data_IF_035072894069
#
_entry.id   IF_035072894069
#
_cell.length_a   1.000
_cell.length_b   1.000
_cell.length_c   1.000
_cell.angle_alpha   90.00
_cell.angle_beta   90.00
_cell.angle_gamma   90.00
#
_symmetry.space_group_name_H-M   'P 1'
#
loop_
_entity.id
_entity.type
_entity.pdbx_description
1 polymer ?
#
# COMPACT_ATOMS: atom_id res chain seq x y z
N UNK A 1 -20.69 -2.63 -11.62
CA UNK A 1 -19.74 -2.27 -10.84
C UNK A 1 -18.36 -1.40 -11.84
N UNK A 2 -17.87 -0.84 -11.90
CA UNK A 2 -16.97 -0.55 -12.52
C UNK A 2 -15.53 -0.74 -11.71
N UNK A 3 -14.31 -1.35 -12.42
CA UNK A 3 -13.05 -1.11 -11.54
C UNK A 3 -11.82 -1.30 -12.48
N UNK A 4 -10.88 0.00 -12.07
CA UNK A 4 -9.76 0.31 -12.37
C UNK A 4 -8.64 -0.40 -11.73
N UNK A 5 -7.43 -0.49 -12.45
CA UNK A 5 -6.47 -1.30 -12.05
C UNK A 5 -5.41 -0.39 -12.99
N UNK A 6 -4.32 -0.20 -11.83
CA UNK A 6 -2.55 0.34 -11.91
C UNK A 6 -1.65 0.02 -10.80
N UNK A 7 -0.76 -0.38 -11.37
CA UNK A 7 0.63 -0.51 -10.61
C UNK A 7 1.58 0.68 -10.41
N UNK A 8 1.93 1.13 -9.56
CA UNK A 8 3.30 1.94 -9.09
C UNK A 8 4.65 1.52 -8.24
N UNK A 9 5.97 1.59 -9.04
CA UNK A 9 6.95 1.18 -7.85
C UNK A 9 7.39 -0.47 -8.74
N UNK A 10 7.57 -0.30 -10.38
CA UNK A 10 8.20 -1.18 -11.31
C UNK A 10 9.41 -0.72 -11.33
N UNK A 11 10.22 0.20 -11.80
CA UNK A 11 11.37 0.79 -11.79
C UNK A 11 12.42 1.13 -10.37
N UNK A 12 11.98 1.37 -9.27
CA UNK A 12 12.56 1.69 -7.92
C UNK A 12 13.40 0.62 -8.10
N UNK A 13 14.94 0.71 -7.53
CA UNK A 13 15.53 -0.21 -7.10
C UNK A 13 15.48 -1.07 -5.71
N UNK A 14 14.86 0.12 -5.00
CA UNK A 14 13.85 -0.28 -3.53
C UNK A 14 12.90 -0.16 -3.34
N UNK A 15 12.10 -0.56 -2.40
CA UNK A 15 11.14 -0.69 -2.01
C UNK A 15 9.86 -1.67 -2.59
N UNK A 16 8.81 -2.00 -2.49
CA UNK A 16 7.87 -2.43 -2.74
C UNK A 16 6.96 -2.17 -4.33
N UNK A 17 6.46 -2.82 -4.90
CA UNK A 17 5.65 -2.79 -5.92
C UNK A 17 4.05 -2.72 -5.22
N UNK A 18 3.31 -1.82 -5.85
CA UNK A 18 2.22 -1.86 -4.75
C UNK A 18 1.56 -2.04 -6.21
N UNK A 19 -0.16 -2.28 -6.19
CA UNK A 19 -0.91 -2.08 -7.40
C UNK A 19 -2.61 -2.09 -6.33
N UNK A 20 -3.31 -1.10 -6.77
CA UNK A 20 -4.06 -0.54 -6.63
C UNK A 20 -5.80 -1.20 -7.33
N UNK A 21 -6.94 -1.84 -6.81
CA UNK A 21 -7.79 -1.99 -7.17
C UNK A 21 -8.94 -0.87 -6.95
N UNK A 22 -9.46 -0.07 -8.00
CA UNK A 22 -10.35 1.12 -7.56
C UNK A 22 -11.69 0.93 -7.95
N UNK A 23 -12.81 0.36 -7.29
CA UNK A 23 -14.23 0.07 -7.35
C UNK A 23 -15.17 1.13 -7.15
N UNK A 24 -15.26 1.76 -8.75
CA UNK A 24 -16.70 2.67 -8.67
C UNK A 24 -18.11 1.78 -8.45
N UNK A 25 -18.39 2.55 -7.78
CA UNK A 25 -20.01 2.19 -7.45
C UNK A 25 -21.41 3.10 -8.02
N UNK A 26 -21.09 4.15 -7.58
CA UNK A 26 -21.71 5.83 -8.27
C UNK A 26 -20.99 6.12 -9.47
N UNK A 27 -21.47 6.35 -10.73
CA UNK A 27 -20.37 6.97 -11.93
C UNK A 27 -20.43 8.82 -12.03
N UNK A 28 -21.47 9.19 -11.04
CA UNK A 28 -21.57 10.29 -10.90
C UNK A 28 -20.81 11.24 -10.08
N UNK A 29 -19.56 10.11 -9.48
CA UNK A 29 -18.15 10.87 -8.82
C UNK A 29 -17.58 10.96 -9.82
N UNK A 30 -16.98 10.65 -11.29
CA UNK A 30 -15.94 10.94 -11.71
C UNK A 30 -16.37 12.22 -12.35
N UNK A 31 -17.34 13.15 -12.37
CA UNK A 31 -17.71 14.78 -12.68
C UNK A 31 -16.86 15.18 -11.51
N UNK A 32 -16.05 14.69 -10.64
CA UNK A 32 -15.35 15.61 -9.36
C UNK A 32 -13.71 15.54 -9.71
N UNK A 33 -13.78 14.80 -11.33
CA UNK A 33 -11.97 14.11 -11.71
C UNK A 33 -12.32 14.88 -12.90
N UNK A 34 -10.80 15.54 -13.56
CA UNK A 34 -10.82 16.29 -14.54
C UNK A 34 -9.06 15.33 -15.39
N UNK A 35 -9.67 14.80 -16.41
CA UNK A 35 -8.12 14.26 -16.89
C UNK A 35 -6.92 14.78 -17.47
N UNK A 36 -5.94 15.02 -17.80
CA UNK A 36 -5.41 13.71 -17.41
C UNK A 36 -5.53 13.67 -15.95
N UNK A 37 -5.25 12.31 -15.05
CA UNK A 37 -5.07 11.83 -13.89
C UNK A 37 -3.38 11.17 -14.41
N UNK A 38 -2.45 11.52 -14.35
CA UNK A 38 -1.44 10.94 -14.76
C UNK A 38 -0.66 11.41 -13.24
N UNK A 39 -0.83 10.18 -12.45
CA UNK A 39 -0.22 10.44 -11.32
C UNK A 39 1.57 10.36 -11.20
N UNK A 40 1.86 10.73 -12.58
CA UNK A 40 3.54 11.00 -12.55
C UNK A 40 3.32 12.49 -12.64
N UNK A 41 2.93 13.36 -13.58
CA UNK A 41 2.57 14.52 -13.58
C UNK A 41 1.78 15.36 -12.93
N UNK A 42 1.20 14.68 -11.97
CA UNK A 42 0.83 15.75 -10.56
C UNK A 42 1.86 16.10 -9.80
N UNK A 43 1.58 17.23 -8.85
CA UNK A 43 2.57 17.20 -7.66
C UNK A 43 1.95 16.43 -6.57
N UNK A 44 2.94 16.03 -5.31
CA UNK A 44 2.39 15.77 -4.26
C UNK A 44 1.61 15.94 -3.35
N UNK A 45 1.09 17.52 -3.33
CA UNK A 45 -0.21 18.09 -2.73
C UNK A 45 -1.23 17.47 -3.74
N UNK A 46 -1.27 17.65 -4.76
CA UNK A 46 -2.17 17.01 -5.53
C UNK A 46 -3.15 15.80 -5.77
N UNK A 47 -1.97 15.00 -5.76
CA UNK A 47 -2.15 13.78 -5.58
C UNK A 47 -2.66 13.13 -3.67
N UNK A 48 -2.71 13.82 -2.93
CA UNK A 48 -3.09 13.65 -1.64
C UNK A 48 -4.32 14.51 -2.01
N UNK A 49 -4.85 15.95 -2.32
CA UNK A 49 -6.15 16.63 -2.31
C UNK A 49 -6.78 15.56 -3.02
N UNK A 50 -6.77 15.06 -4.07
CA UNK A 50 -7.61 13.77 -4.86
C UNK A 50 -8.28 12.66 -3.98
N UNK A 51 -6.80 12.36 -2.97
CA UNK A 51 -6.90 11.26 -2.43
C UNK A 51 -7.75 11.39 -1.66
N UNK A 52 -8.13 12.37 -0.62
CA UNK A 52 -9.01 13.19 0.22
C UNK A 52 -10.63 12.91 -0.17
N UNK A 53 -10.43 13.41 -1.35
CA UNK A 53 -11.48 14.02 -2.22
C UNK A 53 -12.35 12.43 -2.47
N UNK A 54 -11.35 11.33 -2.54
CA UNK A 54 -11.73 9.63 -2.86
C UNK A 54 -12.39 9.09 -1.34
N UNK A 55 -11.48 9.69 -0.87
CA UNK A 55 -11.94 8.97 1.00
C UNK A 55 -13.16 9.33 0.94
N UNK A 56 -13.29 10.68 1.51
CA UNK A 56 -15.14 11.15 1.17
C UNK A 56 -15.98 10.49 0.30
N UNK A 57 -15.76 10.36 -0.69
CA UNK A 57 -16.59 9.43 -1.55
C UNK A 57 -16.32 7.91 -0.97
N UNK A 58 -15.50 7.22 -0.43
CA UNK A 58 -15.59 5.69 0.30
C UNK A 58 -16.52 5.75 1.52
N UNK A 59 -16.52 7.24 2.46
CA UNK A 59 -17.44 7.28 3.57
C UNK A 59 -18.91 7.24 3.30
N UNK A 60 -19.42 7.79 1.29
CA UNK A 60 -20.31 7.47 1.08
C UNK A 60 -20.68 6.18 0.78
N UNK A 61 -20.02 5.18 0.43
CA UNK A 61 -20.37 3.84 -0.30
C UNK A 61 -20.70 4.38 -1.33
N UNK A 62 -19.79 5.41 -2.21
CA UNK A 62 -19.83 5.26 -3.83
C UNK A 62 -18.53 5.29 -4.30
N UNK A 63 -17.22 4.69 -3.65
CA UNK A 63 -16.44 4.32 -3.90
C UNK A 63 -15.46 3.17 -3.19
N UNK A 64 -15.11 2.22 -3.54
CA UNK A 64 -13.81 1.12 -2.30
C UNK A 64 -12.48 1.56 -3.28
N UNK A 65 -11.47 1.23 -2.63
CA UNK A 65 -9.74 0.62 -3.05
C UNK A 65 -9.58 -0.31 -1.98
N UNK A 66 -8.64 -1.14 -3.13
CA UNK A 66 -7.73 -1.82 -2.38
C UNK A 66 -5.93 -2.05 -2.61
N UNK A 67 -5.39 -1.84 -1.79
CA UNK A 67 -4.05 -1.46 -2.05
C UNK A 67 -3.33 -2.81 -1.84
N UNK A 68 -2.50 -3.33 -2.71
CA UNK A 68 -1.66 -4.70 -1.97
C UNK A 68 -0.25 -4.01 -2.50
N UNK A 69 0.61 -4.83 -2.36
CA UNK A 69 2.05 -4.82 -1.42
C UNK A 69 3.18 -5.50 -2.08
N UNK A 70 3.81 -5.76 -2.67
CA UNK A 70 4.64 -7.03 -2.89
C UNK A 70 5.98 -6.33 -2.82
N UNK A 71 6.39 -7.34 -1.23
CA UNK A 71 7.88 -7.00 -0.90
C UNK A 71 9.28 -7.12 -2.03
N UNK A 72 10.00 -6.89 -1.55
CA UNK A 72 11.38 -6.83 -2.66
C UNK A 72 11.98 -7.60 -2.62
N UNK A 73 11.55 -8.97 -1.21
CA UNK A 73 12.11 -9.93 -1.08
C UNK A 73 11.27 -10.82 -1.50
N UNK A 74 9.73 -10.94 -1.81
CA UNK A 74 9.31 -11.89 -2.93
C UNK A 74 9.70 -11.57 -3.73
N UNK A 75 9.12 -10.35 -4.56
CA UNK A 75 10.03 -9.90 -6.35
C UNK A 75 11.09 -10.25 -6.95
N UNK A 76 12.23 -10.18 -6.04
CA UNK A 76 13.63 -10.94 -5.78
C UNK A 76 13.25 -12.30 -6.33
N UNK A 77 12.25 -13.19 -5.52
CA UNK A 77 11.90 -14.53 -5.88
C UNK A 77 11.37 -15.02 -7.07
N UNK A 78 9.93 -14.13 -7.64
CA UNK A 78 9.37 -14.31 -8.62
C UNK A 78 8.83 -13.48 -9.67
N UNK A 79 10.15 -12.52 -9.73
CA UNK A 79 10.43 -11.79 -10.71
C UNK A 79 9.03 -10.22 -10.71
N UNK A 80 9.23 -9.70 -11.07
CA UNK A 80 8.58 -8.27 -11.43
C UNK A 80 7.21 -8.55 -11.59
N UNK A 81 6.82 -9.04 -12.58
CA UNK A 81 5.89 -9.77 -13.44
C UNK A 81 4.58 -10.56 -12.64
N UNK A 82 5.09 -11.35 -12.42
CA UNK A 82 4.54 -11.94 -11.06
C UNK A 82 3.86 -11.82 -10.16
N UNK A 83 4.66 -10.73 -9.48
CA UNK A 83 4.95 -10.21 -8.28
C UNK A 83 3.42 -9.23 -8.56
N UNK A 84 2.79 -8.28 -9.68
CA UNK A 84 2.38 -7.52 -10.12
C UNK A 84 0.96 -8.79 -10.38
N UNK A 85 0.83 -9.69 -10.97
CA UNK A 85 -0.18 -10.54 -11.41
C UNK A 85 -0.65 -10.90 -9.90
N UNK A 86 0.15 -11.15 -8.87
CA UNK A 86 0.06 -11.48 -7.11
C UNK A 86 -0.38 -10.24 -6.37
N UNK A 87 -0.36 -9.20 -6.29
CA UNK A 87 -1.04 -7.56 -6.24
C UNK A 87 -2.05 -7.63 -6.83
N UNK A 88 -2.34 -7.89 -8.13
CA UNK A 88 -3.43 -7.34 -8.44
C UNK A 88 -4.79 -8.57 -8.31
N UNK A 89 -4.84 -9.73 -8.10
CA UNK A 89 -5.60 -11.33 -7.29
C UNK A 89 -5.85 -10.90 -5.75
N UNK A 90 -4.29 -9.87 -5.12
CA UNK A 90 -4.73 -9.86 -3.98
C UNK A 90 -5.31 -8.93 -3.55
N UNK A 91 -5.39 -7.82 -4.29
CA UNK A 91 -6.64 -6.14 -4.67
C UNK A 91 -8.08 -6.57 -5.02
N UNK A 92 -8.18 -7.24 -5.81
CA UNK A 92 -9.47 -7.91 -6.21
C UNK A 92 -10.15 -8.81 -5.00
N UNK A 93 -9.53 -9.84 -4.41
CA UNK A 93 -10.04 -10.90 -3.25
C UNK A 93 -10.54 -10.08 -2.61
N UNK A 94 -10.18 -8.91 -2.08
CA UNK A 94 -10.27 -7.42 -0.88
C UNK A 94 -11.80 -7.14 -1.49
N UNK A 95 -12.21 -7.19 -2.24
CA UNK A 95 -12.95 -6.39 -2.59
C UNK A 95 -13.97 -6.62 -2.57
N UNK A 96 -14.53 -8.38 -2.19
CA UNK A 96 -15.17 -9.02 -2.24
C UNK A 96 -16.25 -8.99 -3.23
N UNK A 97 -15.96 -8.56 -4.66
CA UNK A 97 -16.84 -8.12 -5.72
C UNK A 97 -17.07 -9.93 -6.52
N UNK A 98 -18.37 -10.27 -7.00
CA UNK A 98 -17.96 -11.21 -7.59
C UNK A 98 -17.92 -10.90 -9.38
N UNK A 99 -16.82 -11.92 -10.12
CA UNK A 99 -16.35 -11.62 -11.51
C UNK A 99 -17.09 -11.46 -12.58
N UNK A 100 -18.61 -11.74 -12.57
CA UNK A 100 -20.08 -11.65 -13.55
C UNK A 100 -20.78 -9.81 -13.01
N UNK A 101 -20.38 -9.46 -11.78
CA UNK A 101 -20.83 -8.54 -11.97
C UNK A 101 -20.59 -6.71 -12.03
N UNK A 102 -19.11 -7.20 -12.82
CA UNK A 102 -18.19 -5.87 -12.92
C UNK A 102 -17.44 -5.92 -13.85
N UNK A 103 -17.20 -4.49 -14.67
CA UNK A 103 -16.30 -4.48 -15.82
C UNK A 103 -15.12 -3.79 -15.51
N UNK A 104 -14.05 -4.96 -15.73
CA UNK A 104 -12.52 -4.43 -15.31
C UNK A 104 -12.08 -3.71 -16.64
N UNK A 105 -11.25 -2.83 -16.01
CA UNK A 105 -10.41 -1.60 -16.85
C UNK A 105 -8.71 -1.85 -16.08
N UNK A 106 -7.76 -1.80 -17.40
CA UNK A 106 -6.21 -2.04 -16.35
C UNK A 106 -5.66 -1.35 -17.40
N UNK A 107 -4.43 -0.62 -16.36
CA UNK A 107 -3.57 0.11 -18.01
C UNK A 107 -2.29 -0.50 -18.15
N UNK A 108 -1.82 -0.24 -19.20
CA UNK A 108 -0.79 -1.01 -20.09
C UNK A 108 -1.17 -2.38 -20.17
N UNK A 109 0.05 -3.04 -19.86
CA UNK A 109 -0.01 -4.67 -20.04
C UNK A 109 -0.65 -5.82 -19.15
N UNK A 110 -1.27 -5.07 -17.68
CA UNK A 110 -2.05 -5.42 -16.78
C UNK A 110 -2.73 -6.73 -16.81
N UNK A 111 -3.46 -7.51 -16.48
CA UNK A 111 -4.55 -9.04 -16.71
C UNK A 111 -4.66 -9.21 -15.13
N UNK A 112 -6.13 -8.97 -14.85
CA UNK A 112 -7.08 -9.73 -14.35
C UNK A 112 -6.62 -11.29 -14.23
N UNK A 113 -7.06 -12.03 -13.09
CA UNK A 113 -7.66 -12.86 -13.07
C UNK A 113 -8.59 -13.88 -13.83
N UNK A 114 -8.08 -15.07 -14.89
CA UNK A 114 -9.22 -15.86 -15.98
C UNK A 114 -10.63 -15.63 -15.11
N UNK A 115 -10.90 -15.51 -14.31
CA UNK A 115 -12.13 -15.72 -13.51
C UNK A 115 -12.81 -14.17 -14.04
N UNK A 116 -11.99 -13.25 -14.10
CA UNK A 116 -13.17 -12.11 -14.64
C UNK A 116 -13.32 -12.11 -15.84
N UNK A 117 -13.95 -12.69 -16.86
CA UNK A 117 -14.20 -12.32 -17.83
C UNK A 117 -14.62 -11.23 -18.56
N UNK A 118 -15.42 -10.27 -17.78
CA UNK A 118 -15.39 -8.66 -18.76
C UNK A 118 -14.03 -7.85 -18.43
N UNK A 119 -12.81 -7.69 -18.84
CA UNK A 119 -12.01 -6.93 -18.36
C UNK A 119 -11.05 -6.45 -20.17
N UNK A 120 -10.97 -5.37 -19.76
CA UNK A 120 -10.27 -4.86 -20.79
C UNK A 120 -8.56 -4.12 -20.54
N UNK A 121 -8.25 -4.18 -21.37
CA UNK A 121 -6.29 -3.83 -20.67
C UNK A 121 -6.71 -2.42 -22.19
N UNK A 122 -6.01 -1.35 -21.48
CA UNK A 122 -5.77 -0.33 -22.13
C UNK A 122 -4.46 0.36 -22.16
N UNK A 123 -3.36 0.51 -23.17
CA UNK A 123 -2.22 1.43 -22.78
C UNK A 123 -2.20 2.92 -22.93
N UNK A 124 -1.83 2.90 -21.69
CA UNK A 124 -2.13 4.59 -21.36
C UNK A 124 -3.29 4.90 -20.29
N UNK A 125 -3.66 3.98 -19.93
CA UNK A 125 -5.28 3.61 -19.28
C UNK A 125 -5.24 5.20 -18.36
N UNK A 126 -4.08 5.29 -17.95
CA UNK A 126 -4.11 6.25 -16.19
C UNK A 126 -4.32 7.46 -16.93
N UNK A 127 -3.92 7.99 -18.44
CA UNK A 127 -4.22 9.20 -18.58
C UNK A 127 -5.95 9.60 -19.79
N UNK A 128 -6.73 8.17 -20.23
CA UNK A 128 -7.79 8.33 -20.48
C UNK A 128 -9.00 7.60 -20.49
N UNK A 129 -8.35 7.02 -19.03
CA UNK A 129 -9.89 6.36 -18.33
C UNK A 129 -9.81 6.63 -16.81
N UNK A 130 -10.41 7.80 -16.23
CA UNK A 130 -10.59 7.99 -14.86
C UNK A 130 -10.53 6.80 -14.17
N UNK A 131 -10.81 6.03 -13.79
CA UNK A 131 -11.44 4.30 -13.13
C UNK A 131 -10.31 4.27 -12.76
N UNK A 132 -8.71 4.44 -14.06
CA UNK A 132 -7.62 3.86 -13.79
C UNK A 132 -6.88 4.82 -13.14
N UNK A 133 -6.98 6.09 -13.73
CA UNK A 133 -6.45 7.22 -13.19
C UNK A 133 -6.25 7.20 -11.54
N UNK A 134 -7.45 6.85 -10.90
CA UNK A 134 -7.62 7.25 -9.81
C UNK A 134 -6.85 6.26 -8.79
N UNK A 135 -7.18 4.78 -9.36
CA UNK A 135 -6.16 3.42 -9.25
C UNK A 135 -4.67 4.41 -9.17
N UNK A 136 -4.41 4.89 -9.95
CA UNK A 136 -2.81 5.38 -10.47
C UNK A 136 -2.64 5.96 -9.17
N UNK A 137 -3.65 6.76 -8.98
CA UNK A 137 -3.03 8.09 -7.56
C UNK A 137 -3.24 7.12 -6.36
N UNK A 138 -4.11 6.54 -5.37
CA UNK A 138 -4.13 5.84 -4.87
C UNK A 138 -3.40 4.89 -4.60
N UNK A 139 -2.37 4.26 -5.59
CA UNK A 139 -1.64 3.00 -5.42
C UNK A 139 -0.07 4.39 -5.16
N UNK A 140 -0.16 5.40 -5.91
CA UNK A 140 1.23 6.21 -5.66
C UNK A 140 1.56 6.52 -4.23
N UNK A 141 0.14 7.71 -3.66
CA UNK A 141 0.25 7.82 -2.38
C UNK A 141 0.20 6.72 -1.77
N UNK A 142 -0.31 5.89 -1.42
CA UNK A 142 -0.47 4.40 -0.56
C UNK A 142 1.51 3.84 -0.79
N UNK A 143 2.19 3.87 -1.95
CA UNK A 143 3.48 3.62 -2.06
C UNK A 143 4.20 4.72 -1.19
N UNK A 144 4.06 5.75 -1.86
CA UNK A 144 5.19 6.88 -1.71
C UNK A 144 5.11 7.15 -0.04
N UNK A 145 3.69 7.06 0.83
CA UNK A 145 3.81 7.27 2.63
C UNK A 145 4.39 6.28 2.99
N UNK A 146 4.25 4.84 2.21
CA UNK A 146 5.32 3.65 2.78
C UNK A 146 6.89 3.48 2.58
N UNK A 147 7.21 4.49 1.56
CA UNK A 147 8.90 4.57 1.82
C UNK A 147 8.91 5.55 2.44
N UNK A 148 8.63 6.99 2.82
CA UNK A 148 8.47 7.80 3.73
C UNK A 148 8.78 7.19 5.58
N UNK A 149 8.00 6.34 5.68
CA UNK A 149 7.98 5.09 6.71
C UNK A 149 8.96 4.70 6.57
N UNK A 150 9.60 3.80 5.55
CA UNK A 150 10.93 3.48 5.43
C UNK A 150 11.91 4.32 5.34
N UNK A 151 11.95 5.25 4.99
CA UNK A 151 13.26 6.50 5.52
C UNK A 151 13.32 7.24 6.98
N UNK A 152 12.38 6.79 7.76
CA UNK A 152 12.32 7.29 9.20
C UNK A 152 13.49 5.72 9.80
N UNK A 153 12.55 4.42 8.88
CA UNK A 153 13.59 2.89 9.63
C UNK A 153 15.03 2.84 8.83
N UNK A 154 15.01 3.14 7.74
CA UNK A 154 16.14 3.23 7.16
C UNK A 154 16.81 4.34 6.53
N UNK A 155 17.42 5.46 7.62
CA UNK A 155 17.65 7.12 7.36
C UNK A 155 18.56 7.01 6.62
N UNK A 156 19.61 5.68 6.65
CA UNK A 156 20.66 6.10 5.49
C UNK A 156 20.79 6.19 4.06
N UNK A 157 19.68 5.82 3.85
CA UNK A 157 19.07 5.96 2.17
C UNK A 157 17.88 6.84 1.24
N UNK A 158 17.58 7.55 2.65
CA UNK A 158 16.91 9.13 1.82
C UNK A 158 15.57 8.85 1.09
N UNK A 159 15.00 7.73 1.39
CA UNK A 159 13.94 6.81 1.00
C UNK A 159 12.73 7.60 0.65
N UNK A 160 12.57 8.52 1.95
CA UNK A 160 11.73 9.33 1.81
C UNK A 160 11.60 10.45 1.20
N UNK A 161 12.79 11.04 0.24
CA UNK A 161 12.70 11.37 -0.90
C UNK A 161 12.80 10.73 -2.09
N UNK A 162 13.73 10.08 -2.16
CA UNK A 162 14.21 9.18 -3.62
C UNK A 162 12.94 8.54 -3.62
N UNK A 163 12.06 7.96 -2.92
CA UNK A 163 11.45 6.67 -3.13
C UNK A 163 11.50 5.54 -3.76
N UNK A 164 12.98 5.21 -3.42
CA UNK A 164 13.57 3.88 -3.44
C UNK A 164 14.01 4.15 -5.08
N UNK A 165 13.82 4.92 -5.45
CA UNK A 165 14.60 5.24 -7.54
C UNK A 165 16.30 5.35 -7.71
N UNK A 166 16.57 4.56 -8.13
CA UNK A 166 18.07 4.51 -8.43
C UNK A 166 18.47 5.53 -8.97
N UNK A 167 18.38 6.73 -7.92
CA UNK A 167 19.13 8.02 -8.55
C UNK A 167 20.05 8.40 -8.57
N UNK A 168 21.28 9.17 -8.54
CA UNK A 168 23.14 9.19 -8.43
C UNK A 168 23.04 9.00 -6.97
N UNK A 169 22.27 9.61 -6.07
CA UNK A 169 22.14 10.29 -4.86
C UNK A 169 22.07 8.19 -3.72
N UNK A 170 21.28 7.68 -4.48
CA UNK A 170 20.70 6.69 -3.78
C UNK A 170 21.60 5.54 -4.04
N UNK A 171 22.66 5.51 -4.90
CA UNK A 171 23.75 4.73 -5.49
C UNK A 171 24.89 5.12 -4.89
N UNK A 172 24.74 6.24 -4.67
CA UNK A 172 26.07 6.51 -3.64
C UNK A 172 25.84 6.65 -2.11
N UNK A 173 24.96 6.25 -1.55
CA UNK A 173 24.29 5.88 -0.42
C UNK A 173 24.19 4.28 -0.28
N UNK A 174 23.99 3.64 -1.70
CA UNK A 174 24.48 2.11 -1.45
C UNK A 174 26.19 1.78 -1.44
N UNK A 175 26.82 2.36 -1.99
CA UNK A 175 28.04 2.35 -2.20
C UNK A 175 28.95 2.46 -1.08
N UNK A 176 28.24 3.62 0.22
CA UNK A 176 28.91 3.96 1.14
C UNK A 176 27.80 2.92 1.90
N UNK A 177 26.81 2.52 2.29
CA UNK A 177 26.25 1.93 3.47
C UNK A 177 25.80 0.82 3.08
N UNK A 178 26.09 -0.05 2.10
CA UNK A 178 25.39 -1.35 1.44
C UNK A 178 24.20 -1.70 0.97
N UNK A 179 23.86 -2.86 0.81
CA UNK A 179 22.12 -2.81 0.78
C UNK A 179 21.42 -3.37 1.94
N UNK A 180 20.77 -2.75 2.13
CA UNK A 180 19.62 -2.94 3.27
C UNK A 180 18.52 -4.09 2.76
N UNK A 181 17.49 -4.69 3.71
CA UNK A 181 16.18 -5.17 3.02
C UNK A 181 15.10 -4.85 1.72
N UNK A 182 15.19 -3.67 2.00
CA UNK A 182 14.52 -2.97 1.09
C UNK A 182 15.07 -2.95 -0.04
N UNK A 183 15.78 -3.06 -0.53
CA UNK A 183 16.43 -3.09 -1.56
C UNK A 183 16.30 -4.55 -2.53
N UNK A 184 15.92 -4.16 -4.16
CA UNK A 184 15.87 -5.51 -4.77
C UNK A 184 17.09 -5.89 -4.97
N UNK A 185 17.28 -6.96 -5.01
CA UNK A 185 18.87 -7.23 -5.14
C UNK A 185 18.80 -8.21 -6.93
N UNK A 186 17.71 -8.65 -7.41
CA UNK A 186 17.69 -9.08 -8.67
C UNK A 186 17.81 -7.48 -9.68
N UNK A 187 17.73 -6.42 -9.15
CA UNK A 187 18.01 -5.23 -9.76
C UNK A 187 19.22 -4.59 -9.88
N UNK A 188 20.11 -5.14 -8.82
CA UNK A 188 21.49 -4.56 -8.76
C UNK A 188 22.31 -4.96 -9.05
N UNK A 189 22.11 -6.22 -10.08
CA UNK A 189 23.06 -7.50 -10.56
C UNK A 189 24.03 -6.70 -11.58
N UNK A 190 24.11 -5.62 -12.11
CA UNK A 190 24.75 -5.18 -12.93
C UNK A 190 25.96 -4.12 -12.52
N UNK A 191 25.55 -3.65 -10.92
CA UNK A 191 26.74 -2.82 -10.31
C UNK A 191 27.14 -3.71 -9.14
N UNK A 192 26.94 -4.70 -8.69
CA UNK A 192 27.22 -5.66 -7.67
C UNK A 192 28.35 -6.29 -7.33
N UNK A 193 29.28 -6.31 -8.40
CA UNK A 193 30.61 -7.34 -8.39
C UNK A 193 31.82 -5.93 -7.50
N UNK A 194 31.28 -5.00 -7.21
CA UNK A 194 31.95 -3.89 -6.32
C UNK A 194 31.56 -3.92 -4.91
N UNK A 195 30.31 -3.80 -4.59
CA UNK A 195 29.32 -3.83 -3.32
C UNK A 195 29.16 -4.74 -2.72
N UNK A 196 29.30 -6.13 -2.47
CA UNK A 196 28.83 -7.09 -1.75
C UNK A 196 29.52 -7.22 -0.56
N UNK A 197 31.03 -6.97 -0.50
CA UNK A 197 31.97 -7.61 0.39
C UNK A 197 32.56 -6.75 1.24
N UNK A 198 31.60 -5.52 1.06
CA UNK A 198 31.80 -4.66 2.82
C UNK A 198 30.74 -4.47 3.85
N UNK A 199 29.75 -5.05 3.15
CA UNK A 199 28.17 -4.53 3.97
C UNK A 199 27.83 -6.26 4.64
N UNK A 200 28.70 -7.72 4.40
CA UNK A 200 28.23 -8.66 4.77
C UNK A 200 29.25 -8.83 5.91
N UNK A 201 30.70 -7.82 6.42
CA UNK A 201 31.54 -7.98 7.23
C UNK A 201 30.99 -7.39 8.19
N UNK A 202 30.36 -6.03 8.16
CA UNK A 202 29.58 -5.05 8.67
C UNK A 202 28.32 -5.13 9.51
N UNK A 203 27.61 -6.04 8.76
CA UNK A 203 26.03 -6.67 9.37
C UNK A 203 26.69 -7.72 10.61
N UNK A 204 27.52 -8.73 10.19
CA UNK A 204 28.24 -9.68 11.32
C UNK A 204 28.85 -9.14 12.02
N UNK A 205 29.21 -7.99 12.18
CA UNK A 205 29.98 -7.38 13.63
C UNK A 205 28.49 -6.58 14.69
N UNK A 206 27.49 -5.96 13.78
CA UNK A 206 26.84 -5.31 14.40
C UNK A 206 25.47 -6.23 15.43
N UNK A 207 25.82 -7.08 16.02
CA UNK A 207 24.34 -7.62 16.56
C UNK A 207 24.61 -7.47 17.96
N UNK A 208 24.10 -6.13 18.40
CA UNK A 208 23.13 -5.15 19.47
C UNK A 208 22.18 -4.73 19.03
N UNK A 209 21.07 -5.04 19.34
CA UNK A 209 19.52 -4.71 18.45
C UNK A 209 18.93 -3.70 19.40
N UNK A 210 19.51 -3.93 20.83
CA UNK A 210 18.96 -3.30 22.18
C UNK A 210 19.42 -1.39 21.97
N UNK A 211 20.50 -1.32 21.86
CA UNK A 211 21.33 0.09 21.53
C UNK A 211 20.54 1.45 20.62
N UNK A 212 19.38 0.44 19.62
CA UNK A 212 19.57 0.95 18.09
C UNK A 212 18.24 1.93 17.80
N UNK A 213 17.17 0.85 18.94
CA UNK A 213 15.64 0.99 19.39
C UNK A 213 15.69 2.69 20.35
N UNK A 214 16.05 2.71 21.03
CA UNK A 214 16.30 4.00 21.97
C UNK A 214 16.97 4.96 21.04
N UNK A 215 17.99 4.79 19.98
CA UNK A 215 18.47 6.58 19.54
C UNK A 215 17.27 6.52 18.55
N UNK A 216 16.37 5.38 17.91
CA UNK A 216 15.64 6.03 16.88
C UNK A 216 14.42 6.26 17.38
N UNK A 217 14.08 6.40 19.08
CA UNK A 217 12.59 6.89 19.46
C UNK A 217 13.84 8.34 19.75
N UNK A 218 14.69 8.44 20.05
CA UNK A 218 15.24 10.36 20.37
C UNK A 218 15.25 10.81 19.10
N UNK A 219 15.47 10.13 18.18
CA UNK A 219 15.87 11.19 16.61
C UNK A 219 14.00 11.15 16.05
N UNK A 220 13.03 10.42 16.04
CA UNK A 220 11.40 10.76 15.65
C UNK A 220 11.06 12.08 16.83
N UNK A 221 11.08 11.88 18.03
CA UNK A 221 10.99 12.94 19.00
C UNK A 221 11.59 14.29 18.53
N UNK A 222 12.80 14.53 18.09
CA UNK A 222 13.69 15.56 18.11
C UNK A 222 13.04 16.40 16.69
N UNK A 223 12.53 15.49 15.76
CA UNK A 223 11.86 16.64 14.25
C UNK A 223 10.64 17.15 14.69
N UNK A 224 9.81 16.27 16.03
CA UNK A 224 8.40 17.67 16.66
C UNK A 224 8.77 18.50 17.18
N UNK A 225 10.14 19.09 18.02
CA UNK A 225 10.60 19.94 18.71
C UNK A 225 10.87 20.96 18.09
N UNK A 226 11.89 20.70 16.59
CA UNK A 226 12.04 21.84 15.79
C UNK A 226 10.63 22.62 15.28
N UNK A 227 9.63 22.02 14.57
CA UNK A 227 8.90 22.36 13.89
C UNK A 227 7.88 23.46 15.14
N UNK A 228 8.01 23.31 16.34
CA UNK A 228 7.36 24.41 17.47
C UNK A 228 8.00 25.75 17.77
N UNK A 229 9.06 25.87 17.11
CA UNK A 229 9.44 27.04 17.34
C UNK A 229 9.66 28.35 16.05
N UNK A 230 8.03 28.33 15.96
CA UNK A 230 7.68 29.92 15.18
C UNK A 230 6.30 30.39 15.16
N UNK A 231 5.82 30.83 16.72
CA UNK A 231 5.29 31.52 16.72
C UNK A 231 4.86 32.29 18.39
N UNK A 232 4.58 33.51 18.43
CA UNK A 232 3.94 33.85 19.99
C UNK A 232 2.99 33.58 20.90
N UNK A 233 3.11 33.65 22.08
CA UNK A 233 2.07 33.21 22.92
C UNK A 233 0.76 34.02 23.26
N UNK A 234 -0.12 32.84 23.58
CA UNK A 234 -1.38 33.11 24.18
C UNK A 234 -2.07 32.21 24.82
N UNK A 235 -2.14 32.41 26.39
CA UNK A 235 -2.86 31.06 27.15
C UNK A 235 -4.16 30.81 27.16
N UNK A 236 -4.15 29.82 27.35
CA UNK A 236 -4.95 28.76 28.58
C UNK A 236 -5.14 27.43 28.27
N UNK A 237 -5.52 27.36 29.44
CA UNK A 237 -5.50 25.22 29.87
C UNK A 237 -6.05 24.66 29.16
N UNK A 238 -5.73 23.55 29.03
CA UNK A 238 -6.66 22.30 28.64
C UNK A 238 -5.83 21.12 28.90
N UNK A 239 -6.25 20.05 29.20
CA UNK A 239 -6.22 18.27 29.40
C UNK A 239 -5.11 18.16 27.90
N UNK A 240 -4.41 16.91 28.12
CA UNK A 240 -3.72 15.99 26.30
C UNK A 240 -4.73 15.58 26.67
N UNK A 241 -5.76 15.84 25.38
CA UNK A 241 -6.33 15.51 24.13
C UNK A 241 -5.14 15.41 22.93
N UNK A 242 -4.38 14.09 23.29
CA UNK A 242 -3.50 13.56 21.97
C UNK A 242 -4.01 12.80 20.70
N UNK A 243 -4.53 14.05 19.94
CA UNK A 243 -5.47 13.99 18.80
C UNK A 243 -4.26 12.79 17.52
N UNK A 244 -3.55 12.16 17.92
CA UNK A 244 -2.66 11.28 17.55
C UNK A 244 -2.99 9.85 17.89
N UNK A 245 -2.78 9.72 19.13
CA UNK A 245 -3.37 8.18 19.78
C UNK A 245 -4.83 8.14 19.42
N UNK A 246 -5.87 9.09 19.15
CA UNK A 246 -6.79 8.83 18.44
C UNK A 246 -7.19 8.20 17.17
N UNK A 247 -6.00 8.92 16.37
CA UNK A 247 -6.03 8.76 15.10
C UNK A 247 -5.10 7.36 14.51
N UNK A 248 -3.78 7.37 15.61
CA UNK A 248 -3.61 5.96 15.31
C UNK A 248 -4.09 4.60 15.65
N UNK A 249 -5.39 4.94 17.03
CA UNK A 249 -6.50 3.77 17.23
C UNK A 249 -7.35 3.55 15.94
N UNK A 250 -7.43 4.32 15.25
CA UNK A 250 -8.73 4.75 14.04
C UNK A 250 -8.27 4.03 13.08
N UNK A 251 -6.82 3.89 12.68
CA UNK A 251 -5.80 3.38 11.71
C UNK A 251 -5.96 2.03 11.73
N UNK A 252 -5.18 1.78 12.95
CA UNK A 252 -5.62 -0.18 13.75
C UNK A 252 -6.75 -0.54 13.69
N UNK A 253 -8.07 0.07 13.79
CA UNK A 253 -8.85 -0.32 13.51
C UNK A 253 -9.70 -0.30 12.61
N UNK A 254 -9.45 0.31 11.23
CA UNK A 254 -9.52 0.00 9.90
C UNK A 254 -8.75 -0.66 9.25
N UNK A 255 -7.56 -1.63 9.86
CA UNK A 255 -6.81 -2.45 9.18
C UNK A 255 -7.01 -3.82 9.62
N UNK A 256 -7.38 -4.35 10.50
CA UNK A 256 -7.90 -5.73 11.39
C UNK A 256 -8.92 -6.47 10.52
N UNK A 257 -8.37 -7.93 9.89
CA UNK A 257 -9.46 -8.52 9.19
C UNK A 257 -10.58 -8.41 10.72
N UNK A 258 -11.89 -8.67 10.02
CA UNK A 258 -12.92 -8.97 10.85
C UNK A 258 -12.82 -10.53 11.25
N UNK A 259 -12.57 -10.91 12.40
CA UNK A 259 -11.73 -12.63 12.73
C UNK A 259 -13.92 -12.99 12.71
N UNK A 260 -14.53 -14.19 11.82
CA UNK A 260 -15.74 -14.72 11.77
C UNK A 260 -16.01 -14.90 13.44
N UNK A 261 -17.25 -14.46 13.63
CA UNK A 261 -17.95 -14.74 15.28
C UNK A 261 -18.17 -16.49 15.48
N UNK A 262 -17.65 -16.91 16.38
CA UNK A 262 -18.41 -18.56 16.45
C UNK A 262 -19.86 -18.27 16.11
N UNK A 263 -19.64 -19.17 15.47
CA UNK A 263 -21.12 -19.82 15.67
C UNK A 263 -21.03 -21.44 16.27
N UNK A 264 -21.70 -21.52 17.21
CA UNK A 264 -22.15 -23.06 17.86
C UNK A 264 -22.81 -22.59 19.73
N UNK A 265 -24.14 -22.80 19.36
CA UNK A 265 -25.03 -23.43 20.42
C UNK A 265 -26.30 -23.21 20.07
N UNK A 266 -27.06 -24.09 19.31
CA UNK A 266 -28.35 -24.30 19.43
C UNK A 266 -28.15 -25.76 18.33
N UNK A 267 -28.61 -27.05 17.99
CA UNK A 267 -29.35 -27.48 19.76
C UNK A 267 -28.91 -28.88 19.14
N UNK A 268 -29.09 -29.39 20.11
CA UNK A 268 -28.89 -31.28 20.38
C UNK A 268 -29.26 -31.58 21.44
N UNK A 269 -30.45 -31.57 21.70
CA UNK A 269 -31.36 -32.64 22.52
C UNK A 269 -32.94 -32.55 22.33
N UNK A 270 -32.89 -34.14 21.23
CA UNK A 270 -34.42 -34.96 21.38
C UNK A 270 -34.00 -35.94 20.44
N UNK A 271 -33.33 -37.13 20.62
CA UNK A 271 -33.21 -38.18 20.08
C UNK A 271 -33.46 -39.56 20.67
N UNK A 272 -35.27 -39.94 20.81
CA UNK A 272 -35.50 -40.64 21.71
C UNK A 272 -37.01 -40.97 20.91
N UNK A 273 -37.04 -41.83 19.87
CA UNK A 273 -37.25 -43.54 20.12
C UNK A 273 -38.62 -43.67 20.46
N UNK A 274 -39.04 -44.21 19.62
CA UNK A 274 -40.39 -44.49 19.72
C UNK A 274 -41.41 -44.93 18.21
N UNK A 275 -41.78 -45.98 17.50
CA UNK A 275 -42.86 -45.76 16.50
C UNK A 275 -42.62 -45.98 15.39
N UNK A 276 -42.16 -47.49 14.42
CA UNK A 276 -43.57 -48.04 14.29
C UNK A 276 -44.68 -47.26 13.60
N UNK A 277 -45.11 -47.34 12.31
CA UNK A 277 -45.57 -48.33 11.70
C UNK A 277 -46.11 -47.66 10.07
N UNK A 278 -46.00 -49.07 8.95
CA UNK A 278 -46.68 -49.10 7.74
C UNK A 278 -47.13 -48.41 6.77
N UNK A 279 -46.61 -48.56 5.52
CA UNK A 279 -47.77 -48.40 4.28
C UNK A 279 -48.10 -47.40 3.44
N UNK A 280 -48.32 -46.98 2.53
CA UNK A 280 -48.93 -46.44 1.26
C UNK A 280 -48.09 -45.17 0.71
#
# INVERSE_FOLDING_TARGET
MIIGIDEVGRGPIAGPVAVCAFLLKDKKILRYFKLPLDSKQLSAEKREEIFEIINKFRLENRCEHSVSFVSPAVLDKIGITKSIKLAIARSLARMEVKSNECQIYLDGLLEAPFKFTNQKTVIGGDRTIKVIGLASIVAKVARDRRMEIAGCKFSSYSFEKNKGYGTREHFKLLEKFGVCDLHRRSFLKSNTNKISTKYEILVRQAHHPEEFEGEIRKNCKFKKEEEKKDTPSSDKHQAPNNKFEKEELRIRKALLPLNPLRSKRASAEQGRGGGEISNI
#
